data_IF_173516626162
#
_entry.id   IF_173516626162
#
_cell.length_a   1.000
_cell.length_b   1.000
_cell.length_c   1.000
_cell.angle_alpha   90.00
_cell.angle_beta   90.00
_cell.angle_gamma   90.00
#
_symmetry.space_group_name_H-M   'P 1'
#
loop_
_entity.id
_entity.type
_entity.pdbx_description
1 polymer ?
#
# COMPACT_ATOMS: atom_id res chain seq x y z
N UNK A 1 21.14 -0.57 9.68
CA UNK A 1 20.24 -1.00 8.16
C UNK A 1 18.93 0.13 9.18
N UNK A 2 18.26 0.57 8.52
CA UNK A 2 16.78 1.25 8.92
C UNK A 2 16.02 0.02 8.40
N UNK A 3 15.00 -0.12 9.49
CA UNK A 3 13.72 -0.83 9.00
C UNK A 3 12.47 -0.79 8.91
N UNK A 4 11.22 -1.48 9.07
CA UNK A 4 10.13 -0.68 8.64
C UNK A 4 9.37 0.19 10.06
N UNK A 5 9.84 0.03 10.87
CA UNK A 5 9.54 0.19 12.41
C UNK A 5 10.14 1.47 12.45
N UNK A 6 11.85 1.81 12.03
CA UNK A 6 12.39 3.23 12.16
C UNK A 6 11.61 4.22 10.41
N UNK A 7 11.07 4.01 9.52
CA UNK A 7 10.15 4.31 8.81
C UNK A 7 8.96 4.79 9.54
N UNK A 8 8.16 3.91 10.31
CA UNK A 8 7.16 4.38 10.79
C UNK A 8 7.46 5.43 12.07
N UNK A 9 8.40 5.27 12.55
CA UNK A 9 8.76 6.63 13.75
C UNK A 9 9.08 7.76 12.77
N UNK A 10 9.89 7.27 11.67
CA UNK A 10 10.27 8.94 11.12
C UNK A 10 9.13 9.77 10.57
N UNK A 11 8.20 8.96 10.00
CA UNK A 11 6.73 9.57 9.49
C UNK A 11 5.87 10.11 10.58
N UNK A 12 6.08 9.38 11.55
CA UNK A 12 5.84 10.12 13.13
C UNK A 12 6.38 11.65 13.77
N UNK A 13 7.72 11.55 13.47
CA UNK A 13 8.30 12.41 13.96
C UNK A 13 8.43 13.81 13.03
N UNK A 14 8.12 13.45 11.54
CA UNK A 14 8.15 14.55 10.14
C UNK A 14 6.25 15.40 10.86
N UNK A 15 5.53 14.66 10.82
CA UNK A 15 4.00 15.18 11.84
C UNK A 15 3.78 15.14 13.05
N UNK A 16 4.83 15.20 13.71
CA UNK A 16 4.87 15.50 14.96
C UNK A 16 4.61 17.03 15.51
N UNK A 17 4.37 17.83 16.41
CA UNK A 17 4.16 19.41 16.42
C UNK A 17 5.99 19.82 16.15
N UNK A 18 6.73 19.45 16.61
CA UNK A 18 8.29 19.67 16.55
C UNK A 18 9.19 19.40 14.84
N UNK A 19 8.14 18.35 14.13
CA UNK A 19 8.43 17.89 12.40
C UNK A 19 8.51 19.33 11.46
N UNK A 20 8.55 18.60 10.74
CA UNK A 20 8.41 19.37 9.34
C UNK A 20 6.86 19.83 8.54
N UNK A 21 6.96 21.49 8.86
CA UNK A 21 5.62 22.39 8.59
C UNK A 21 4.99 22.25 7.52
N UNK A 22 6.11 21.35 6.25
CA UNK A 22 5.41 20.72 5.08
C UNK A 22 4.56 19.77 5.29
N UNK A 23 5.06 18.73 5.80
CA UNK A 23 4.60 17.28 6.38
C UNK A 23 3.42 16.99 6.83
N UNK A 24 3.52 18.07 8.08
CA UNK A 24 2.25 18.71 8.94
C UNK A 24 1.15 19.06 8.10
N UNK A 25 1.03 20.26 7.03
CA UNK A 25 0.25 20.66 6.51
C UNK A 25 -0.33 19.79 5.51
N UNK A 26 -0.01 18.79 4.73
CA UNK A 26 -0.47 18.10 4.03
C UNK A 26 -1.89 17.35 4.48
N UNK A 27 -2.78 16.75 3.68
CA UNK A 27 -3.82 16.52 3.72
C UNK A 27 -4.06 15.16 2.55
N UNK A 28 -4.99 14.54 2.46
CA UNK A 28 -5.53 13.66 1.71
C UNK A 28 -5.90 13.99 -0.19
N UNK A 29 -6.36 15.28 -0.09
CA UNK A 29 -6.18 16.01 -1.44
C UNK A 29 -4.80 16.70 -1.92
N UNK A 30 -4.46 17.19 -0.74
CA UNK A 30 -2.72 17.46 -1.51
C UNK A 30 -1.84 16.40 -1.50
N UNK A 31 -1.46 15.58 -1.37
CA UNK A 31 -0.93 14.17 -1.64
C UNK A 31 -1.70 13.43 -2.85
N UNK A 32 -2.81 13.69 -3.62
CA UNK A 32 -3.04 13.48 -4.55
C UNK A 32 -2.18 12.93 -5.78
N UNK A 33 -1.65 14.60 -5.91
CA UNK A 33 -0.64 14.76 -7.30
C UNK A 33 0.46 14.14 -6.88
N UNK A 34 1.55 14.33 -6.07
CA UNK A 34 2.58 13.54 -5.60
C UNK A 34 2.31 12.03 -5.87
N UNK A 35 1.55 11.35 -5.15
CA UNK A 35 0.75 10.01 -5.52
C UNK A 35 1.21 9.32 -7.38
N UNK A 36 0.22 10.60 -7.76
CA UNK A 36 0.64 10.15 -9.27
C UNK A 36 1.71 10.31 -9.92
N UNK A 37 2.15 11.26 -9.14
CA UNK A 37 3.83 11.77 -9.70
C UNK A 37 4.70 10.79 -9.44
N UNK A 38 5.01 10.43 -8.64
CA UNK A 38 5.69 8.70 -8.04
C UNK A 38 5.49 7.76 -8.60
N UNK A 39 4.23 7.49 -8.73
CA UNK A 39 3.63 5.89 -9.85
C UNK A 39 4.20 6.45 -11.09
N UNK A 40 4.23 7.67 -10.97
CA UNK A 40 4.76 7.34 -12.95
C UNK A 40 6.10 7.41 -13.11
N UNK A 41 7.24 8.35 -11.76
CA UNK A 41 8.26 7.63 -11.80
C UNK A 41 8.60 6.40 -12.06
N UNK A 42 7.83 5.73 -11.18
CA UNK A 42 7.74 4.35 -11.17
C UNK A 42 7.95 3.70 -12.45
N UNK A 43 7.22 3.98 -13.29
CA UNK A 43 6.88 3.41 -14.46
C UNK A 43 8.23 3.64 -15.53
N UNK A 44 8.45 4.91 -15.72
CA UNK A 44 9.91 5.60 -16.32
C UNK A 44 11.03 4.70 -15.97
N UNK A 45 10.88 4.35 -14.53
CA UNK A 45 12.03 3.82 -14.16
C UNK A 45 12.17 2.02 -14.49
N UNK A 46 10.80 1.81 -14.74
CA UNK A 46 10.80 0.27 -15.32
C UNK A 46 11.09 0.19 -16.53
N UNK A 47 10.50 1.72 -17.85
CA UNK A 47 10.21 1.48 -18.99
C UNK A 47 11.87 1.88 -19.72
N UNK A 48 12.89 2.46 -18.34
CA UNK A 48 14.38 2.66 -19.03
C UNK A 48 15.02 1.60 -18.20
N UNK A 49 14.40 0.93 -17.76
CA UNK A 49 15.50 -0.36 -16.50
C UNK A 49 16.39 0.22 -15.46
N UNK A 50 15.76 0.99 -15.46
CA UNK A 50 16.85 2.25 -14.22
C UNK A 50 16.73 1.85 -13.20
N UNK A 51 17.48 0.53 -12.45
CA UNK A 51 17.01 -0.15 -11.13
C UNK A 51 17.29 0.32 -9.97
N UNK A 52 18.19 1.54 -10.03
CA UNK A 52 18.32 2.26 -8.69
C UNK A 52 17.44 3.34 -9.10
N UNK A 53 17.26 4.18 -10.07
CA UNK A 53 15.68 4.88 -9.43
C UNK A 53 14.50 4.18 -9.47
N UNK A 54 14.49 2.75 -9.96
CA UNK A 54 13.31 2.33 -9.69
C UNK A 54 13.24 1.62 -7.75
N UNK A 55 14.78 1.78 -7.06
CA UNK A 55 14.12 1.30 -5.72
C UNK A 55 13.92 2.74 -4.85
N UNK A 56 15.00 3.94 -5.46
CA UNK A 56 14.15 5.10 -5.13
C UNK A 56 12.74 5.53 -5.13
N UNK A 57 11.92 5.70 -6.18
CA UNK A 57 10.72 5.73 -6.59
C UNK A 57 10.12 4.58 -5.98
N UNK A 58 9.90 3.38 -5.97
CA UNK A 58 9.06 2.65 -4.93
C UNK A 58 9.16 2.77 -3.50
N UNK A 59 10.53 3.59 -3.16
CA UNK A 59 10.18 4.06 -1.68
C UNK A 59 9.57 5.55 -1.17
N UNK A 60 9.51 6.14 -2.39
CA UNK A 60 8.61 7.58 -2.41
C UNK A 60 7.21 7.28 -2.40
N UNK A 61 6.35 6.20 -2.94
CA UNK A 61 5.59 5.60 -3.19
C UNK A 61 5.29 4.73 -1.48
N UNK A 62 5.96 4.44 -1.26
CA UNK A 62 6.08 3.87 0.39
C UNK A 62 5.27 4.55 1.19
N UNK A 63 6.71 5.70 0.86
CA UNK A 63 6.70 6.92 2.38
C UNK A 63 5.15 7.67 2.24
N UNK A 64 4.70 8.08 0.72
CA UNK A 64 3.23 8.76 0.61
C UNK A 64 1.68 7.29 0.96
N UNK A 65 2.29 5.80 1.33
CA UNK A 65 1.33 5.41 2.08
C UNK A 65 1.42 5.44 3.56
N UNK A 66 2.95 5.94 3.86
CA UNK A 66 3.03 5.84 5.41
C UNK A 66 2.78 7.47 5.60
N UNK A 67 2.72 8.54 4.28
CA UNK A 67 2.00 9.62 5.18
C UNK A 67 0.16 9.61 4.97
N UNK A 68 -0.37 8.83 4.34
CA UNK A 68 -1.47 8.95 4.50
C UNK A 68 -2.35 8.01 5.56
N UNK A 69 -1.65 6.70 5.59
CA UNK A 69 -2.05 6.15 7.00
C UNK A 69 -1.83 6.91 8.19
N UNK A 70 -0.45 7.98 8.32
CA UNK A 70 -0.63 8.82 9.44
C UNK A 70 -1.23 9.50 9.47
N UNK A 71 -2.23 10.49 8.59
CA UNK A 71 -3.05 11.39 8.61
C UNK A 71 -4.59 10.69 9.03
N UNK A 72 -4.83 9.61 8.45
CA UNK A 72 -5.67 8.61 8.78
C UNK A 72 -5.89 8.28 10.13
N UNK A 73 -4.88 8.01 11.09
CA UNK A 73 -4.68 8.01 12.28
C UNK A 73 -4.99 9.05 12.95
N UNK A 74 -4.34 10.23 12.50
CA UNK A 74 -4.40 11.39 13.15
C UNK A 74 -6.06 11.18 13.30
N UNK A 75 -6.96 11.09 12.21
CA UNK A 75 -8.03 11.58 11.96
C UNK A 75 -9.12 10.73 12.90
N UNK A 76 -8.32 9.25 13.38
CA UNK A 76 -9.16 8.30 14.17
C UNK A 76 -10.07 7.23 13.42
N UNK A 77 -9.08 7.07 12.11
CA UNK A 77 -10.02 6.45 11.23
C UNK A 77 -9.29 4.90 10.67
N UNK A 78 -8.37 4.82 10.30
CA UNK A 78 -7.01 3.77 10.23
C UNK A 78 -5.95 4.05 10.90
N UNK A 79 -4.98 3.23 10.26
CA UNK A 79 -3.65 3.09 10.59
C UNK A 79 -2.47 2.52 9.49
N UNK A 80 -1.47 2.36 9.76
CA UNK A 80 -0.38 1.91 8.73
C UNK A 80 -0.21 0.19 8.81
N UNK A 81 -0.76 -0.35 10.64
CA UNK A 81 -0.90 -1.25 10.70
C UNK A 81 -2.19 -2.53 10.29
N UNK A 82 -3.38 -1.26 10.50
CA UNK A 82 -4.34 -2.03 9.75
C UNK A 82 -4.37 -1.83 8.21
N UNK A 83 -3.56 -1.13 7.30
CA UNK A 83 -3.78 -0.83 6.07
C UNK A 83 -2.41 -2.50 5.91
N UNK A 84 -1.36 -2.58 6.33
CA UNK A 84 -0.67 -4.08 6.40
C UNK A 84 -1.33 -5.37 6.53
N UNK A 85 -2.05 -4.95 7.77
CA UNK A 85 -2.86 -6.41 8.30
C UNK A 85 -3.89 -6.38 6.79
N UNK A 86 -4.90 -5.78 6.24
CA UNK A 86 -5.82 -5.78 5.50
C UNK A 86 -4.92 -6.15 4.31
N UNK A 87 -4.00 -5.87 3.37
CA UNK A 87 -3.31 -6.70 2.27
C UNK A 87 -3.01 -7.96 2.76
N UNK A 88 -1.97 -8.10 3.54
CA UNK A 88 -1.54 -9.59 4.39
C UNK A 88 -2.90 -10.54 4.36
N UNK A 89 -3.90 -10.04 4.91
CA UNK A 89 -5.39 -10.77 4.59
C UNK A 89 -5.72 -11.62 3.45
N UNK A 90 -5.82 -10.34 2.77
CA UNK A 90 -6.26 -10.66 1.92
C UNK A 90 -5.34 -11.28 0.29
N UNK A 91 -3.81 -10.98 0.39
CA UNK A 91 -3.07 -11.75 -0.26
C UNK A 91 -2.86 -13.26 0.51
N UNK A 92 -3.18 -13.32 1.21
CA UNK A 92 -3.39 -14.50 1.74
C UNK A 92 -4.66 -15.71 1.63
N UNK A 93 -5.32 -15.34 1.34
CA UNK A 93 -6.94 -15.48 1.15
C UNK A 93 -6.72 -15.60 -0.60
N UNK A 94 -6.29 -14.89 -1.61
CA UNK A 94 -6.38 -15.03 -2.85
C UNK A 94 -5.29 -15.32 -3.39
N UNK A 95 -4.52 -15.97 -2.40
CA UNK A 95 -3.79 -17.29 -3.08
C UNK A 95 -3.81 -18.66 -2.08
N UNK A 96 -4.43 -19.53 -2.21
CA UNK A 96 -4.70 -20.33 -1.55
C UNK A 96 -3.90 -21.54 -1.54
N UNK A 97 -3.35 -21.65 -3.13
CA UNK A 97 -2.31 -22.17 -3.67
C UNK A 97 -0.89 -22.24 -3.18
N UNK A 98 -0.94 -21.20 -2.53
CA UNK A 98 0.70 -20.55 -2.16
C UNK A 98 0.29 -20.80 -0.29
N UNK A 99 -0.72 -20.31 0.10
CA UNK A 99 -0.88 -20.39 1.71
C UNK A 99 -1.98 -21.55 2.30
N UNK A 100 -2.61 -22.35 1.38
CA UNK A 100 -3.17 -23.37 1.94
C UNK A 100 -2.82 -24.75 2.21
N UNK A 101 -3.11 -25.66 2.58
CA UNK A 101 -2.80 -27.14 3.18
C UNK A 101 -2.64 -28.05 1.91
N UNK A 102 -3.01 -27.73 0.99
CA UNK A 102 -3.56 -28.45 0.00
C UNK A 102 -2.48 -27.98 -1.69
N UNK A 103 -1.39 -28.27 -1.75
CA UNK A 103 -0.31 -28.32 -2.57
C UNK A 103 -0.18 -28.34 -3.98
N UNK A 104 -1.46 -29.06 -4.19
CA UNK A 104 -1.65 -29.76 -5.33
C UNK A 104 -2.13 -29.71 -6.80
N UNK A 105 -2.71 -28.20 -6.74
CA UNK A 105 -2.78 -27.75 -8.10
C UNK A 105 -2.51 -26.25 -8.58
N UNK A 106 -1.28 -26.47 -9.29
CA UNK A 106 -0.54 -26.00 -10.61
C UNK A 106 -1.23 -24.41 -10.65
N UNK A 107 -0.37 -23.60 -11.31
CA UNK A 107 -0.10 -22.13 -11.33
C UNK A 107 -1.64 -21.70 -12.44
N UNK A 108 -1.92 -22.47 -13.27
CA UNK A 108 -3.16 -22.02 -14.40
C UNK A 108 -4.45 -22.05 -13.75
N UNK A 109 -4.63 -22.77 -12.38
CA UNK A 109 -6.03 -23.04 -11.64
C UNK A 109 -5.76 -21.61 -10.62
N UNK A 110 -4.35 -20.91 -10.18
CA UNK A 110 -4.11 -19.85 -9.60
C UNK A 110 -4.78 -18.92 -9.87
N UNK A 111 -4.66 -18.26 -11.34
CA UNK A 111 -5.40 -17.13 -11.61
C UNK A 111 -6.88 -17.26 -11.75
N UNK A 112 -7.40 -17.67 -12.39
CA UNK A 112 -8.53 -18.23 -12.76
C UNK A 112 -9.30 -17.99 -11.33
N UNK A 113 -8.93 -18.63 -10.12
CA UNK A 113 -9.40 -18.64 -8.98
C UNK A 113 -8.89 -17.22 -8.21
N UNK A 114 -8.10 -16.54 -8.71
CA UNK A 114 -7.50 -15.25 -8.14
C UNK A 114 -8.88 -13.85 -8.50
N UNK A 115 -9.22 -14.64 -9.84
CA UNK A 115 -9.93 -13.29 -10.72
C UNK A 115 -11.36 -13.83 -9.74
N UNK A 116 -12.01 -15.03 -9.53
CA UNK A 116 -12.67 -15.25 -9.28
C UNK A 116 -13.59 -14.83 -8.13
N UNK A 117 -12.00 -15.05 -7.03
CA UNK A 117 -12.91 -14.11 -5.32
C UNK A 117 -12.71 -13.09 -5.44
N UNK A 118 -11.60 -12.23 -6.42
CA UNK A 118 -11.79 -10.25 -6.95
C UNK A 118 -13.16 -10.19 -6.91
N UNK A 119 -13.88 -10.78 -7.95
CA UNK A 119 -14.82 -10.80 -8.65
C UNK A 119 -16.31 -10.76 -7.20
N UNK A 120 -16.11 -11.48 -6.32
CA UNK A 120 -16.99 -12.10 -5.41
C UNK A 120 -17.07 -10.72 -4.12
N UNK A 121 -15.87 -10.63 -3.69
CA UNK A 121 -15.67 -9.46 -3.32
C UNK A 121 -15.80 -8.17 -3.65
N UNK A 122 -16.18 -7.96 -5.27
CA UNK A 122 -16.22 -6.64 -5.34
C UNK A 122 -17.80 -6.52 -5.65
N UNK A 123 -18.34 -7.60 -5.54
CA UNK A 123 -19.93 -7.93 -5.58
C UNK A 123 -20.70 -7.93 -4.19
N UNK A 124 -19.72 -8.08 -2.79
CA UNK A 124 -20.14 -8.05 -1.88
C UNK A 124 -20.12 -6.13 -1.32
N UNK A 125 -19.17 -6.10 -1.56
CA UNK A 125 -18.76 -4.24 -1.06
C UNK A 125 -19.38 -3.60 -2.11
N UNK A 126 -20.60 -3.66 -2.92
CA UNK A 126 -21.48 -3.04 -3.57
C UNK A 126 -22.82 -3.31 -2.95
N UNK A 127 -23.43 -4.23 -2.26
CA UNK A 127 -24.12 -4.70 -0.91
C UNK A 127 -24.53 -3.96 -0.12
N UNK A 128 -22.84 -3.49 0.59
CA UNK A 128 -22.75 -3.12 1.64
C UNK A 128 -22.75 -1.39 1.48
N UNK A 129 -22.59 -0.93 0.66
CA UNK A 129 -23.46 0.82 0.14
C UNK A 129 -24.87 0.63 0.23
N UNK A 130 -25.19 1.87 1.08
CA UNK A 130 -26.55 2.40 1.00
C UNK A 130 -26.61 3.29 0.02
#
# INVERSE_FOLDING_TARGET
MYTFEDLVNITNKLRSHEGCPWDREQTYESLKKCLKEESGEVLEAIDHKDMENLCEELGDVLFLVMLYSRIAKEAGDFSIEDVVNGICEKMIRRHPHVFGEKKDHLQQEGQALWDAIKKQEKALQKCEKP
#
